data_IF_344633491656
#
_entry.id   IF_344633491656
#
_cell.length_a   1.000
_cell.length_b   1.000
_cell.length_c   1.000
_cell.angle_alpha   90.00
_cell.angle_beta   90.00
_cell.angle_gamma   90.00
#
_symmetry.space_group_name_H-M   'P 1'
#
loop_
_entity.id
_entity.type
_entity.pdbx_description
1 polymer ?
#
# COMPACT_ATOMS: atom_id res chain seq x y z
N UNK A 1 1.59 30.23 23.07
CA UNK A 1 0.41 29.70 22.50
C UNK A 1 0.93 28.68 21.15
N UNK A 2 1.56 28.76 20.72
CA UNK A 2 2.23 27.88 19.47
C UNK A 2 2.87 26.45 20.05
N UNK A 3 3.44 26.53 21.01
CA UNK A 3 4.21 24.89 21.67
C UNK A 3 2.62 24.14 22.35
N UNK A 4 1.78 24.58 22.85
CA UNK A 4 0.66 24.04 23.08
C UNK A 4 -0.12 23.34 22.50
N UNK A 5 -0.27 24.13 21.00
CA UNK A 5 -1.08 23.65 19.49
C UNK A 5 0.23 22.10 19.21
N UNK A 6 1.34 22.28 18.79
CA UNK A 6 2.30 21.38 19.04
C UNK A 6 2.39 20.35 19.35
N UNK A 7 2.03 20.26 20.46
CA UNK A 7 1.83 19.66 21.62
C UNK A 7 0.96 18.78 21.60
N UNK A 8 -0.57 19.20 21.11
CA UNK A 8 -1.48 19.13 21.38
C UNK A 8 -1.41 17.76 19.93
N UNK A 9 -1.12 18.37 18.40
CA UNK A 9 -0.87 17.74 17.33
C UNK A 9 0.33 16.83 17.49
N UNK A 10 1.02 16.50 17.99
CA UNK A 10 1.69 15.54 18.47
C UNK A 10 0.73 14.28 19.15
N UNK A 11 -0.29 14.36 19.78
CA UNK A 11 -1.10 13.08 20.13
C UNK A 11 -1.75 13.00 18.97
N UNK A 12 -2.54 14.00 18.23
CA UNK A 12 -3.52 13.77 17.65
C UNK A 12 -2.69 12.72 16.16
N UNK A 13 -1.65 13.19 16.14
CA UNK A 13 -0.51 12.60 15.07
C UNK A 13 -0.42 11.30 15.13
N UNK A 14 -0.34 10.52 16.44
CA UNK A 14 -0.26 9.45 16.99
C UNK A 14 -1.52 8.44 16.66
N UNK A 15 -2.22 9.64 17.36
CA UNK A 15 -3.98 8.76 17.47
C UNK A 15 -4.00 8.36 15.86
N UNK A 16 -3.62 9.28 14.74
CA UNK A 16 -4.06 8.96 13.67
C UNK A 16 -3.42 7.90 12.93
N UNK A 17 -1.95 7.60 13.49
CA UNK A 17 -1.02 6.67 12.51
C UNK A 17 -1.64 5.36 13.07
N UNK A 18 -1.80 5.12 14.68
CA UNK A 18 -2.89 3.99 15.07
C UNK A 18 -4.02 3.29 14.54
N UNK A 19 -4.60 4.48 14.12
CA UNK A 19 -5.99 4.32 13.29
C UNK A 19 -5.46 3.73 11.87
N UNK A 20 -4.66 4.34 11.12
CA UNK A 20 -4.42 3.70 9.95
C UNK A 20 -3.39 2.48 10.15
N UNK A 21 -2.72 2.11 11.04
CA UNK A 21 -2.33 0.68 11.46
C UNK A 21 -3.52 -0.29 11.57
N UNK A 22 -4.27 -0.22 12.37
CA UNK A 22 -5.19 -0.89 12.32
C UNK A 22 -5.81 -1.09 11.25
N UNK A 23 -6.14 0.13 10.32
CA UNK A 23 -6.74 -0.41 8.94
C UNK A 23 -5.98 -1.02 8.29
N UNK A 24 -4.62 -1.16 8.15
CA UNK A 24 -3.85 -1.35 7.25
C UNK A 24 -3.02 -3.04 8.04
N UNK A 25 -3.30 -3.40 8.85
CA UNK A 25 -3.72 -4.79 9.83
C UNK A 25 -4.49 -5.63 8.67
N UNK A 26 -5.78 -4.76 8.57
CA UNK A 26 -7.10 -6.03 8.90
C UNK A 26 -6.95 -6.04 6.93
N UNK A 27 -6.72 -4.80 6.07
CA UNK A 27 -6.43 -4.54 4.72
C UNK A 27 -5.65 -5.70 4.49
N UNK A 28 -4.33 -5.73 4.58
CA UNK A 28 -3.34 -6.70 4.74
C UNK A 28 -3.63 -8.40 4.70
N UNK A 29 -4.53 -8.61 6.16
CA UNK A 29 -4.54 -9.69 6.32
C UNK A 29 -6.26 -10.49 5.07
N UNK A 30 -6.41 -9.22 4.50
CA UNK A 30 -7.62 -9.68 3.39
C UNK A 30 -6.65 -10.08 2.24
N UNK A 31 -5.69 -9.22 1.64
CA UNK A 31 -5.36 -8.99 0.87
C UNK A 31 -4.21 -9.93 0.82
N UNK A 32 -3.38 -10.79 2.05
CA UNK A 32 -2.72 -12.17 2.01
C UNK A 32 -3.97 -13.27 1.54
N UNK A 33 -4.60 -13.43 2.15
CA UNK A 33 -5.97 -14.56 2.64
C UNK A 33 -6.39 -14.44 0.62
N UNK A 34 -6.94 -13.41 0.33
CA UNK A 34 -7.33 -13.83 -1.22
C UNK A 34 -5.89 -13.23 -2.14
N UNK A 35 -4.61 -13.79 -2.00
CA UNK A 35 -3.40 -13.25 -2.72
C UNK A 35 -4.19 -12.10 -3.74
N UNK A 36 -4.41 -11.05 -2.91
CA UNK A 36 -4.64 -10.08 -3.99
C UNK A 36 -3.69 -8.90 -3.89
N UNK A 37 -3.26 -8.68 -5.05
CA UNK A 37 -1.97 -7.46 -5.60
C UNK A 37 -2.24 -6.17 -5.18
N UNK A 38 -3.52 -6.03 -5.43
CA UNK A 38 -4.70 -4.47 -5.03
C UNK A 38 -4.36 -4.35 -3.33
N UNK A 39 -5.11 -5.50 -2.81
CA UNK A 39 -5.06 -5.08 -1.08
C UNK A 39 -3.80 -5.22 -0.68
N UNK A 40 -2.60 -5.74 -1.23
CA UNK A 40 -1.33 -5.61 -1.03
C UNK A 40 -0.97 -4.33 -0.98
N UNK A 41 -0.83 -3.99 -2.75
CA UNK A 41 -0.11 -2.16 -2.76
C UNK A 41 -1.38 -1.46 -1.52
N UNK A 42 -2.70 -1.91 -1.27
CA UNK A 42 -3.44 -0.59 -0.84
C UNK A 42 -2.68 -1.11 0.78
N UNK A 43 -2.51 -1.86 1.62
CA UNK A 43 -1.80 -2.32 2.65
C UNK A 43 -0.29 -1.33 2.62
N UNK A 44 0.43 -1.66 1.61
CA UNK A 44 1.74 -0.63 1.89
C UNK A 44 1.51 0.70 1.80
N UNK A 45 0.83 1.38 1.02
CA UNK A 45 0.63 2.89 1.11
C UNK A 45 0.26 3.12 2.23
N UNK A 46 -0.74 2.11 3.02
CA UNK A 46 -1.05 2.60 4.45
C UNK A 46 -0.16 2.64 5.54
N UNK A 47 0.13 1.60 5.26
CA UNK A 47 2.09 1.44 6.28
C UNK A 47 2.95 2.61 5.96
N UNK A 48 2.87 3.01 5.21
CA UNK A 48 3.77 3.87 4.49
C UNK A 48 3.26 5.41 5.30
N UNK A 49 1.86 5.97 5.03
CA UNK A 49 0.87 6.96 5.59
C UNK A 49 1.26 6.41 7.08
N UNK A 50 0.60 5.85 7.60
CA UNK A 50 1.10 5.23 9.14
C UNK A 50 2.48 5.67 9.37
N UNK A 51 3.50 5.30 8.72
CA UNK A 51 5.54 5.98 9.05
C UNK A 51 5.39 7.47 8.90
N UNK A 52 5.10 8.30 7.77
CA UNK A 52 4.50 9.54 7.87
C UNK A 52 4.26 9.99 8.96
N UNK A 53 3.17 9.33 9.60
CA UNK A 53 2.36 10.00 10.87
C UNK A 53 3.38 9.82 11.51
N UNK A 54 3.78 9.06 11.86
CA UNK A 54 4.38 8.48 13.07
C UNK A 54 6.01 9.54 13.27
N UNK A 55 6.44 9.37 12.40
CA UNK A 55 7.92 10.00 12.17
C UNK A 55 7.56 11.58 12.36
N UNK A 56 6.20 12.14 12.00
CA UNK A 56 5.96 13.59 11.82
C UNK A 56 5.25 13.79 13.24
N UNK A 57 4.39 13.02 13.95
CA UNK A 57 4.78 12.86 15.29
C UNK A 57 5.95 13.69 16.07
N UNK A 58 7.00 12.45 15.98
CA UNK A 58 7.96 12.19 16.40
C UNK A 58 8.77 13.31 15.78
N UNK A 59 8.76 14.80 14.67
CA UNK A 59 9.61 15.51 14.27
C UNK A 59 8.79 16.54 15.11
N UNK A 60 7.46 16.65 14.99
CA UNK A 60 6.79 18.00 16.30
C UNK A 60 7.27 18.09 17.71
N UNK A 61 7.36 16.68 17.93
CA UNK A 61 7.60 16.29 19.72
C UNK A 61 8.89 16.99 19.91
N UNK A 62 10.23 16.57 18.80
CA UNK A 62 11.67 17.50 19.05
C UNK A 62 11.51 19.02 18.48
N UNK A 63 10.49 19.06 18.04
CA UNK A 63 10.13 20.64 17.84
C UNK A 63 9.36 21.04 19.17
N UNK A 64 8.69 21.07 19.90
CA UNK A 64 8.41 21.56 20.99
C UNK A 64 9.81 21.34 22.22
N UNK A 65 10.56 20.47 22.23
CA UNK A 65 11.33 20.24 22.91
C UNK A 65 12.42 21.51 22.64
N UNK A 66 12.55 21.57 21.29
CA UNK A 66 13.46 22.43 20.67
C UNK A 66 12.94 24.34 21.38
N UNK A 67 11.43 24.68 21.15
CA UNK A 67 11.03 25.39 21.61
C UNK A 67 10.92 26.00 22.95
N UNK A 68 11.31 25.11 23.81
CA UNK A 68 11.20 24.51 25.38
C UNK A 68 12.69 25.04 25.71
N UNK A 69 13.77 24.36 25.17
CA UNK A 69 14.98 25.10 25.59
C UNK A 69 15.97 26.01 24.99
N UNK A 70 15.15 26.29 23.58
CA UNK A 70 16.04 27.51 23.23
C UNK A 70 14.99 28.59 22.68
N UNK A 71 13.61 28.74 22.58
CA UNK A 71 12.61 29.68 22.08
C UNK A 71 11.84 30.19 23.33
N UNK A 72 11.54 29.59 24.18
CA UNK A 72 10.71 30.56 25.39
C UNK A 72 11.56 31.04 26.42
N UNK A 73 10.98 32.54 26.58
CA UNK A 73 12.01 32.91 27.46
C UNK A 73 10.84 33.21 28.77
N UNK A 74 11.33 33.15 29.51
CA UNK A 74 10.95 33.24 31.29
C UNK A 74 11.83 32.58 32.44
N UNK A 75 11.80 32.99 33.29
CA UNK A 75 12.59 32.53 34.57
C UNK A 75 12.36 31.00 34.96
N UNK A 76 11.18 30.57 34.22
CA UNK A 76 11.00 29.41 34.99
C UNK A 76 11.52 28.30 33.62
N UNK A 77 12.14 28.84 32.44
CA UNK A 77 12.56 28.35 31.57
C UNK A 77 13.52 28.55 31.00
N UNK A 78 14.77 26.73 30.57
CA UNK A 78 16.16 26.49 31.06
C UNK A 78 17.08 27.65 30.26
N UNK A 79 16.60 28.41 29.56
CA UNK A 79 17.19 29.57 28.54
C UNK A 79 17.26 30.63 29.76
N UNK A 80 16.28 31.04 30.68
CA UNK A 80 16.73 32.25 31.93
C UNK A 80 17.73 31.03 33.15
N UNK A 81 17.29 30.00 33.28
CA UNK A 81 17.93 29.27 34.71
C UNK A 81 19.46 29.76 34.58
N UNK A 82 19.39 30.14 36.33
CA UNK A 82 21.07 30.36 36.71
C UNK A 82 21.85 29.10 35.87
N UNK A 83 23.69 29.35 35.97
CA UNK A 83 24.84 27.83 35.53
C UNK A 83 24.32 27.21 36.59
N UNK A 84 24.14 27.31 38.17
CA UNK A 84 23.94 25.77 38.78
C UNK A 84 22.57 24.69 38.73
N UNK A 85 21.53 25.65 38.45
CA UNK A 85 20.32 24.55 37.59
C UNK A 85 20.68 23.83 36.20
N UNK A 86 21.50 24.87 35.44
CA UNK A 86 21.85 24.47 34.63
C UNK A 86 23.15 23.07 34.53
N UNK A 87 24.06 22.95 35.21
CA UNK A 87 24.80 22.00 35.71
C UNK A 87 24.61 21.24 36.21
N UNK A 88 23.75 21.00 36.98
CA UNK A 88 22.84 20.04 37.64
C UNK A 88 21.57 19.17 37.13
N UNK A 89 21.35 19.91 36.31
CA UNK A 89 19.69 19.25 35.53
C UNK A 89 20.52 18.32 34.34
N UNK A 90 19.90 17.15 34.73
CA UNK A 90 20.15 16.23 33.39
C UNK A 90 18.92 16.04 32.97
N UNK A 91 18.44 15.87 31.55
CA UNK A 91 17.42 15.45 30.86
C UNK A 91 17.81 14.45 30.03
N UNK A 92 17.28 13.19 30.26
CA UNK A 92 17.56 11.43 29.50
C UNK A 92 15.46 11.41 28.85
N UNK A 93 16.06 10.38 27.82
CA UNK A 93 14.98 10.07 27.28
C UNK A 93 14.90 8.29 27.81
N UNK A 94 13.79 8.23 27.82
CA UNK A 94 13.02 6.97 28.56
C UNK A 94 12.96 5.74 27.06
N UNK A 95 12.56 4.86 27.67
CA UNK A 95 12.25 4.18 26.58
C UNK A 95 11.31 4.06 26.05
N UNK A 96 10.47 4.30 26.27
CA UNK A 96 9.21 4.63 25.18
C UNK A 96 9.72 5.84 23.69
N UNK A 97 10.79 6.57 24.18
CA UNK A 97 11.30 7.10 22.86
C UNK A 97 12.05 6.14 22.09
N UNK A 98 13.06 5.13 22.32
CA UNK A 98 13.62 4.31 21.47
C UNK A 98 12.17 3.23 20.81
N UNK A 99 11.23 2.89 21.66
CA UNK A 99 10.19 2.12 20.86
C UNK A 99 9.58 3.10 20.08
N UNK A 100 9.46 4.54 20.32
CA UNK A 100 8.54 5.33 18.57
C UNK A 100 9.51 5.25 18.07
N UNK A 101 10.91 4.97 18.01
CA UNK A 101 11.37 4.78 16.88
C UNK A 101 12.00 3.92 15.98
N UNK A 102 11.65 2.52 16.68
CA UNK A 102 11.40 1.21 16.36
C UNK A 102 10.57 0.84 15.76
N UNK A 103 9.52 1.63 16.75
CA UNK A 103 7.60 1.06 15.50
C UNK A 103 8.14 2.03 14.35
N UNK A 104 8.35 3.60 13.78
CA UNK A 104 8.88 4.31 12.68
C UNK A 104 9.11 3.44 11.93
N UNK A 105 10.92 2.67 11.99
CA UNK A 105 11.34 2.19 11.58
C UNK A 105 11.07 0.77 11.12
N UNK A 106 10.31 -0.24 11.78
CA UNK A 106 9.72 -1.59 11.68
C UNK A 106 8.38 -0.75 10.52
N UNK A 107 7.62 0.11 10.86
CA UNK A 107 6.76 0.42 9.51
C UNK A 107 7.05 0.97 8.45
N UNK A 108 8.16 1.26 8.13
CA UNK A 108 8.62 2.06 7.38
C UNK A 108 9.22 0.50 6.30
N UNK A 109 9.78 -0.51 6.87
CA UNK A 109 10.35 -1.67 6.34
C UNK A 109 9.17 -2.59 6.10
N UNK A 110 8.15 -2.68 6.82
CA UNK A 110 6.83 -3.00 6.43
C UNK A 110 6.61 -2.87 4.75
N UNK A 111 6.01 -1.45 4.91
CA UNK A 111 5.83 -0.77 3.87
C UNK A 111 6.65 -1.12 2.47
N UNK A 112 7.77 -1.30 2.39
CA UNK A 112 9.02 -1.48 1.55
C UNK A 112 8.74 -3.22 0.96
N UNK A 113 8.91 -4.11 2.54
CA UNK A 113 8.69 -5.18 1.66
C UNK A 113 6.89 -5.82 1.34
N UNK A 114 6.13 -4.90 1.82
CA UNK A 114 4.78 -5.37 1.42
C UNK A 114 4.54 -4.64 -0.20
N UNK A 115 5.32 -3.55 -0.52
CA UNK A 115 5.43 -2.82 -1.58
C UNK A 115 6.25 -4.05 -2.76
N UNK A 116 7.24 -4.43 -2.43
CA UNK A 116 8.15 -5.54 -3.31
C UNK A 116 7.15 -6.81 -3.69
N UNK A 117 6.58 -6.93 -2.56
CA UNK A 117 5.21 -8.19 -2.74
C UNK A 117 4.06 -7.93 -3.57
N UNK A 118 3.49 -6.76 -3.53
CA UNK A 118 2.83 -6.61 -4.52
C UNK A 118 3.20 -6.23 -6.22
N UNK A 119 4.78 -6.17 -6.21
CA UNK A 119 5.29 -5.97 -7.48
C UNK A 119 5.26 -7.33 -7.82
N UNK A 120 5.57 -8.48 -7.22
CA UNK A 120 5.96 -9.33 -7.57
C UNK A 120 4.55 -10.22 -7.90
N UNK A 121 3.33 -10.16 -7.13
CA UNK A 121 2.06 -9.91 -7.61
C UNK A 121 1.62 -9.93 -8.65
N UNK A 122 1.90 -8.63 -8.56
CA UNK A 122 1.76 -7.84 -9.96
C UNK A 122 1.94 -8.81 -11.19
N UNK A 123 3.27 -8.39 -11.23
CA UNK A 123 4.18 -9.45 -12.38
C UNK A 123 3.58 -11.16 -12.54
N UNK A 124 3.10 -11.82 -11.71
CA UNK A 124 2.75 -13.40 -11.88
C UNK A 124 1.06 -12.99 -12.66
N UNK A 125 0.37 -11.92 -12.11
CA UNK A 125 -1.27 -12.03 -12.42
C UNK A 125 -0.91 -11.38 -14.03
N UNK A 126 -0.10 -10.59 -14.54
CA UNK A 126 0.09 -10.06 -15.80
C UNK A 126 0.21 -11.09 -16.92
N UNK A 127 1.69 -11.91 -16.27
CA UNK A 127 1.74 -13.15 -17.13
C UNK A 127 0.59 -14.44 -17.36
N UNK A 128 -0.05 -14.31 -16.25
CA UNK A 128 -1.39 -15.28 -16.10
C UNK A 128 -2.10 -14.90 -17.43
N UNK A 129 -2.46 -13.50 -17.15
CA UNK A 129 -3.18 -12.79 -18.22
C UNK A 129 -2.70 -12.46 -19.36
N UNK A 130 -1.75 -12.64 -19.69
CA UNK A 130 -1.11 -12.85 -21.39
C UNK A 130 -1.30 -14.21 -21.56
N UNK A 131 -1.08 -15.33 -20.98
CA UNK A 131 -1.02 -16.41 -21.73
C UNK A 131 -2.75 -16.81 -21.45
N UNK A 132 -3.60 -16.42 -20.83
CA UNK A 132 -5.28 -16.25 -21.19
C UNK A 132 -5.28 -15.46 -22.41
N UNK A 133 -4.96 -14.53 -22.19
CA UNK A 133 -5.45 -13.85 -23.79
C UNK A 133 -5.14 -14.53 -25.52
N UNK A 134 -3.87 -15.23 -25.03
CA UNK A 134 -3.45 -16.24 -25.86
C UNK A 134 -4.29 -17.66 -26.51
N UNK A 135 -4.96 -18.05 -25.28
CA UNK A 135 -6.07 -18.74 -25.23
C UNK A 135 -7.24 -18.47 -26.12
N UNK A 136 -7.44 -17.13 -25.82
CA UNK A 136 -8.72 -15.86 -26.48
C UNK A 136 -8.01 -15.80 -27.90
N UNK A 137 -7.63 -15.37 -28.28
CA UNK A 137 -6.51 -15.00 -29.79
C UNK A 137 -7.51 -15.99 -30.52
N UNK A 138 -8.31 -15.95 -31.38
CA UNK A 138 -8.49 -16.90 -32.89
C UNK A 138 -7.43 -17.81 -33.29
N UNK A 139 -6.96 -18.86 -32.89
CA UNK A 139 -5.92 -19.88 -33.36
C UNK A 139 -6.54 -20.99 -34.24
N UNK A 140 -7.86 -19.44 -34.83
CA UNK A 140 -8.55 -20.31 -36.51
C UNK A 140 -8.33 -19.17 -37.42
N UNK A 141 -7.37 -19.75 -38.60
CA UNK A 141 -7.57 -18.89 -39.81
C UNK A 141 -8.56 -18.52 -40.15
N UNK A 142 -8.93 -17.35 -39.75
CA UNK A 142 -10.32 -16.54 -40.14
C UNK A 142 -10.25 -16.94 -41.89
N UNK A 143 -11.00 -18.29 -42.54
CA UNK A 143 -11.93 -18.01 -43.49
C UNK A 143 -12.47 -17.15 -43.90
N UNK A 144 -12.59 -16.13 -43.85
CA UNK A 144 -13.09 -15.15 -44.56
C UNK A 144 -13.83 -15.79 -46.01
N UNK A 145 -15.04 -16.27 -45.84
CA UNK A 145 -15.54 -16.90 -47.53
C UNK A 145 -15.15 -15.51 -48.32
N UNK A 146 -14.52 -16.04 -49.62
CA UNK A 146 -14.32 -15.12 -50.24
C UNK A 146 -15.21 -14.86 -50.72
N UNK A 147 -15.34 -13.39 -51.24
CA UNK A 147 -16.28 -12.85 -51.66
C UNK A 147 -16.89 -12.92 -53.33
N UNK A 148 -18.36 -13.46 -53.35
CA UNK A 148 -18.46 -14.42 -54.63
C UNK A 148 -18.78 -13.09 -55.45
N UNK A 149 -17.69 -13.00 -56.41
CA UNK A 149 -18.12 -12.69 -57.94
C UNK A 149 -18.42 -13.91 -58.56
N UNK A 150 -19.49 -13.38 -59.53
CA UNK A 150 -20.64 -14.03 -59.79
C UNK A 150 -19.92 -14.75 -61.13
N UNK A 151 -21.23 -15.99 -61.34
CA UNK A 151 -20.78 -16.79 -62.35
C UNK A 151 -20.99 -18.18 -62.55
N UNK A 152 -21.77 -19.06 -63.18
CA UNK A 152 -21.84 -20.24 -63.23
C UNK A 152 -22.84 -21.05 -62.68
N UNK A 153 -23.59 -22.27 -62.76
CA UNK A 153 -24.43 -23.29 -62.40
C UNK A 153 -23.59 -24.61 -62.27
N UNK A 154 -23.09 -25.12 -60.86
CA UNK A 154 -22.86 -26.28 -61.06
C UNK A 154 -24.00 -27.56 -59.82
N UNK A 155 -23.82 -28.25 -60.66
CA UNK A 155 -25.10 -29.22 -59.86
C UNK A 155 -24.86 -29.99 -58.58
N UNK A 156 -25.98 -29.99 -57.75
CA UNK A 156 -26.05 -30.91 -56.63
C UNK A 156 -24.94 -32.11 -56.57
N UNK A 157 -24.62 -32.39 -55.43
CA UNK A 157 -24.24 -33.59 -55.06
C UNK A 157 -23.28 -33.60 -53.56
N UNK A 158 -23.85 -34.08 -52.50
CA UNK A 158 -24.05 -34.65 -51.34
C UNK A 158 -24.34 -34.30 -50.19
N UNK A 159 -24.61 -35.00 -49.51
CA UNK A 159 -25.67 -35.36 -47.76
C UNK A 159 -24.14 -34.50 -46.64
N UNK A 160 -24.29 -33.45 -46.05
CA UNK A 160 -23.88 -33.56 -44.43
C UNK A 160 -23.80 -34.20 -43.71
N UNK A 161 -22.83 -34.14 -43.01
CA UNK A 161 -23.15 -34.62 -41.68
C UNK A 161 -23.32 -34.07 -40.61
N UNK A 162 -23.69 -34.63 -39.35
CA UNK A 162 -24.69 -33.99 -38.46
C UNK A 162 -23.22 -33.76 -37.17
N UNK A 163 -23.79 -32.41 -36.93
CA UNK A 163 -22.74 -31.52 -36.36
C UNK A 163 -23.42 -32.15 -34.67
N UNK A 164 -23.23 -32.92 -33.82
CA UNK A 164 -23.02 -32.86 -32.56
C UNK A 164 -22.74 -31.74 -31.55
N UNK A 165 -22.94 -30.85 -31.63
CA UNK A 165 -22.52 -29.73 -30.18
C UNK A 165 -22.38 -30.68 -29.01
N UNK A 166 -20.79 -30.59 -28.52
CA UNK A 166 -20.29 -31.19 -27.25
C UNK A 166 -20.87 -30.16 -26.78
N UNK A 167 -21.92 -29.58 -26.01
CA UNK A 167 -22.20 -28.84 -24.72
C UNK A 167 -21.41 -29.51 -23.41
N UNK A 168 -20.04 -28.39 -23.52
CA UNK A 168 -19.85 -28.59 -22.17
C UNK A 168 -19.21 -27.21 -21.57
N UNK A 169 -20.11 -27.47 -20.11
CA UNK A 169 -20.85 -26.36 -19.11
C UNK A 169 -19.27 -26.02 -18.30
N UNK A 170 -19.52 -25.07 -17.89
CA UNK A 170 -18.32 -23.98 -17.27
C UNK A 170 -18.45 -24.33 -16.30
N UNK A 171 -16.96 -25.33 -15.59
CA UNK A 171 -16.59 -25.40 -13.95
C UNK A 171 -15.70 -24.06 -13.61
N UNK A 172 -16.41 -23.66 -12.20
CA UNK A 172 -16.33 -22.77 -11.37
C UNK A 172 -15.12 -23.50 -10.55
N UNK A 173 -13.62 -23.37 -10.56
CA UNK A 173 -13.25 -22.91 -9.50
C UNK A 173 -11.96 -22.41 -9.46
#
# INVERSE_FOLDING_TARGET
MTRLHLARSVIAAFILSFVVIFCAFWTGLSGCWKRSAGAITATAILMLTACLLAAGAMGLWHTVEFFEKEKVVGEEYYQQWNSVLRDNTRLSYDWSYIVAWAGVACSLLASILLSGAAVCLRGEREKEEQLNLQYLMPVYPQKQPPYPYGGFPQPQLYPQPYYHGSQYGPYNY
#
